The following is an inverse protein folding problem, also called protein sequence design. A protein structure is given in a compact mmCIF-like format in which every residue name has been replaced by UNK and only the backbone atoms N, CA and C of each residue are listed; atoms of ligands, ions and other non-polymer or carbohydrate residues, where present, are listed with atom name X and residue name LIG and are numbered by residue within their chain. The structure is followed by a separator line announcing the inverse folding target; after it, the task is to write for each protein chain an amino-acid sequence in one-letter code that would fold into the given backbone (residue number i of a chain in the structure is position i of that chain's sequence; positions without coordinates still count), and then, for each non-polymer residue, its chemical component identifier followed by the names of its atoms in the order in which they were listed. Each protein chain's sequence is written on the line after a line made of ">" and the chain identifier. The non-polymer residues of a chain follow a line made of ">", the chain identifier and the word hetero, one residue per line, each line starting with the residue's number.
data_IF_155590589637
#
_entry.id   IF_155590589637
#
_cell.length_a   1.000
_cell.length_b   1.000
_cell.length_c   1.000
_cell.angle_alpha   90.00
_cell.angle_beta   90.00
_cell.angle_gamma   90.00
#
_symmetry.space_group_name_H-M   'P 1'
#
loop_
_entity.id
_entity.type
_entity.pdbx_description
1 polymer ?
#
# COMPACT_ATOMS: atom_id res chain seq x y z
N UNK A 1 15.03 -10.63 10.78
CA UNK A 1 13.42 -10.39 9.48
C UNK A 1 13.71 -10.30 8.32
N UNK A 2 12.95 -10.50 7.48
CA UNK A 2 13.31 -10.41 6.07
C UNK A 2 12.84 -8.62 5.95
N UNK A 3 13.87 -7.93 4.89
CA UNK A 3 13.61 -6.47 4.95
C UNK A 3 12.79 -6.19 3.53
N UNK A 4 12.15 -5.05 3.68
CA UNK A 4 11.56 -4.63 2.32
C UNK A 4 13.04 -4.28 1.17
N UNK A 5 11.95 -4.39 0.09
CA UNK A 5 12.75 -3.75 -1.06
C UNK A 5 13.88 -4.95 -1.65
N UNK A 6 14.25 -5.85 -0.70
CA UNK A 6 15.23 -6.97 -0.56
C UNK A 6 15.24 -8.40 -1.79
N UNK A 7 15.64 -8.74 -2.87
CA UNK A 7 15.50 -9.65 -3.44
C UNK A 7 14.64 -11.13 -2.87
N UNK A 8 15.16 -11.48 -1.58
CA UNK A 8 14.23 -12.13 -0.45
C UNK A 8 12.84 -11.87 -0.25
N UNK A 9 12.50 -10.14 0.13
CA UNK A 9 11.11 -9.95 -0.28
C UNK A 9 10.11 -10.01 -1.70
N UNK A 10 11.26 -9.72 -2.74
CA UNK A 10 10.14 -9.49 -3.84
C UNK A 10 10.53 -11.35 -4.22
N UNK A 11 11.05 -12.15 -3.83
CA UNK A 11 10.85 -13.58 -4.01
C UNK A 11 9.43 -13.59 -2.83
N UNK A 12 9.63 -13.61 -2.06
CA UNK A 12 8.37 -13.50 -0.69
C UNK A 12 6.83 -13.04 -1.99
N UNK A 13 7.13 -12.28 -2.29
CA UNK A 13 5.44 -11.60 -2.42
C UNK A 13 5.32 -12.08 -3.93
N UNK A 14 6.01 -13.21 -4.85
CA UNK A 14 5.96 -13.26 -5.85
C UNK A 14 4.84 -14.35 -6.06
N UNK A 15 3.59 -14.21 -6.82
CA UNK A 15 2.26 -14.77 -6.82
C UNK A 15 1.60 -14.73 -5.82
N UNK A 16 1.60 -14.11 -4.88
CA UNK A 16 0.74 -13.26 -4.12
C UNK A 16 -0.37 -12.30 -3.73
N UNK A 17 -1.69 -12.10 -3.78
CA UNK A 17 -2.43 -11.16 -3.76
C UNK A 17 -1.45 -10.17 -2.27
N UNK A 18 -1.02 -8.90 -2.88
CA UNK A 18 -0.47 -8.09 -1.68
C UNK A 18 -1.73 -6.83 -1.04
N UNK A 19 -1.90 -6.41 0.05
CA UNK A 19 -2.66 -5.25 0.73
C UNK A 19 -2.85 -3.96 -0.27
N UNK A 20 -1.54 -3.62 -0.92
CA UNK A 20 -1.13 -2.54 -1.97
C UNK A 20 -2.29 -2.68 -2.93
N UNK A 21 -2.40 -3.75 -3.45
CA UNK A 21 -3.39 -4.43 -4.54
C UNK A 21 -4.50 -4.60 -4.34
N UNK A 22 -4.92 -4.69 -3.04
CA UNK A 22 -6.67 -5.16 -2.82
C UNK A 22 -7.60 -4.28 -3.95
N UNK A 23 -7.43 -3.46 -3.99
CA UNK A 23 -8.44 -2.46 -4.44
C UNK A 23 -8.42 -2.83 -5.60
N UNK A 24 -7.47 -3.38 -6.58
CA UNK A 24 -7.53 -4.40 -7.77
C UNK A 24 -8.39 -5.07 -7.59
N UNK A 25 -8.16 -6.14 -6.92
CA UNK A 25 -9.02 -7.85 -6.89
C UNK A 25 -10.65 -7.21 -6.04
N UNK A 26 -10.86 -6.10 -5.31
CA UNK A 26 -12.23 -5.67 -5.23
C UNK A 26 -12.80 -4.78 -6.08
N UNK A 27 -11.90 -4.34 -6.80
CA UNK A 27 -12.58 -3.25 -8.43
C UNK A 27 -13.94 -3.40 -8.96
N UNK A 28 -14.87 -2.83 -9.22
CA UNK A 28 -16.25 -3.51 -9.72
C UNK A 28 -16.77 -2.00 -10.10
N UNK A 29 -17.22 -2.29 -11.28
CA UNK A 29 -18.38 -1.23 -12.22
C UNK A 29 -19.63 -1.91 -12.92
N UNK A 30 -20.44 -1.19 -13.20
CA UNK A 30 -21.89 -1.10 -12.88
C UNK A 30 -22.52 -2.36 -13.64
N UNK A 31 -21.67 -3.12 -14.61
CA UNK A 31 -21.22 -4.37 -15.10
C UNK A 31 -20.99 -5.59 -14.45
N UNK A 32 -20.45 -5.55 -13.51
CA UNK A 32 -19.37 -6.55 -13.03
C UNK A 32 -17.75 -6.41 -12.31
N UNK A 33 -17.10 -6.96 -12.63
CA UNK A 33 -15.90 -6.76 -11.84
C UNK A 33 -14.91 -5.35 -12.95
N UNK A 34 -14.25 -4.89 -12.49
CA UNK A 34 -13.13 -4.18 -13.81
C UNK A 34 -12.32 -5.06 -14.17
N UNK A 35 -11.66 -4.04 -15.07
CA UNK A 35 -10.45 -4.47 -15.95
C UNK A 35 -9.51 -4.52 -14.70
N UNK A 36 -9.28 -3.91 -13.93
CA UNK A 36 -8.05 -4.14 -13.07
C UNK A 36 -8.12 -5.41 -12.69
N UNK A 37 -9.34 -5.64 -12.23
CA UNK A 37 -9.00 -7.42 -11.39
C UNK A 37 -8.64 -8.50 -12.00
N UNK A 38 -8.57 -7.90 -13.44
CA UNK A 38 -8.78 -9.11 -14.48
C UNK A 38 -6.80 -8.89 -15.28
N UNK A 39 -6.42 -7.92 -15.11
CA UNK A 39 -5.17 -7.70 -15.16
C UNK A 39 -4.17 -8.05 -14.62
N UNK A 40 -4.81 -7.60 -12.62
CA UNK A 40 -4.10 -8.15 -11.59
C UNK A 40 -4.02 -9.71 -11.72
N UNK A 41 -5.56 -10.71 -11.88
CA UNK A 41 -5.29 -12.00 -12.43
C UNK A 41 -4.63 -12.41 -13.22
N UNK A 42 -4.17 -12.01 -14.32
CA UNK A 42 -2.78 -12.53 -15.05
C UNK A 42 -1.66 -12.34 -14.87
N UNK A 43 -0.83 -11.00 -14.09
CA UNK A 43 0.09 -10.91 -13.83
C UNK A 43 0.29 -12.05 -12.44
N UNK A 44 -0.50 -12.11 -11.48
CA UNK A 44 -0.43 -12.93 -10.48
C UNK A 44 -0.48 -14.62 -10.99
N UNK A 45 -1.05 -15.14 -12.29
CA UNK A 45 -1.27 -16.08 -12.92
C UNK A 45 0.25 -16.54 -13.64
N UNK A 46 0.90 -15.23 -14.48
CA UNK A 46 2.07 -15.59 -14.81
C UNK A 46 3.30 -15.47 -13.98
N UNK A 47 3.36 -14.71 -12.29
CA UNK A 47 4.02 -15.10 -11.63
C UNK A 47 4.50 -16.28 -10.84
N UNK A 48 3.05 -16.80 -11.28
CA UNK A 48 2.98 -18.66 -10.36
C UNK A 48 3.59 -19.60 -11.69
N UNK A 49 3.32 -19.44 -12.70
CA UNK A 49 3.75 -19.80 -13.54
C UNK A 49 5.54 -19.85 -13.52
N UNK A 50 6.18 -19.05 -13.77
CA UNK A 50 7.15 -18.12 -14.22
C UNK A 50 8.20 -18.15 -13.13
N UNK A 51 7.94 -18.42 -11.80
CA UNK A 51 8.08 -17.80 -10.40
C UNK A 51 8.64 -16.54 -10.24
N UNK A 52 9.30 -15.67 -11.23
CA UNK A 52 9.33 -14.28 -10.71
C UNK A 52 8.22 -13.27 -11.16
N UNK A 53 8.88 -12.47 -10.19
CA UNK A 53 8.11 -10.97 -10.23
C UNK A 53 8.52 -10.31 -11.38
N UNK A 54 7.78 -9.67 -11.97
CA UNK A 54 8.23 -8.34 -12.85
C UNK A 54 8.22 -7.30 -12.46
N UNK A 55 9.92 -6.79 -12.87
CA UNK A 55 10.04 -5.36 -12.94
C UNK A 55 8.98 -4.50 -12.61
N UNK A 56 8.38 -3.78 -12.07
CA UNK A 56 7.04 -2.45 -12.14
C UNK A 56 7.54 -1.36 -12.66
N UNK A 57 6.61 -0.62 -13.12
CA UNK A 57 6.53 0.81 -13.36
C UNK A 57 7.33 1.53 -12.36
N UNK A 58 8.64 2.36 -12.09
CA UNK A 58 8.57 3.17 -11.08
C UNK A 58 9.37 4.71 -12.54
N UNK A 59 8.92 5.76 -11.36
CA UNK A 59 8.64 7.40 -12.13
C UNK A 59 9.60 7.80 -10.71
N UNK A 60 10.12 8.91 -11.28
CA UNK A 60 10.94 10.30 -10.22
C UNK A 60 10.35 10.84 -9.16
N UNK A 61 8.77 10.21 -9.22
CA UNK A 61 7.67 11.17 -7.97
C UNK A 61 7.83 9.50 -7.06
N UNK A 62 7.90 8.36 -7.43
CA UNK A 62 8.01 7.18 -6.83
C UNK A 62 9.40 6.45 -6.30
N UNK A 63 10.61 7.01 -6.82
CA UNK A 63 11.94 7.10 -6.58
C UNK A 63 11.79 8.12 -5.26
N UNK A 64 11.56 9.05 -5.57
CA UNK A 64 11.76 10.40 -4.19
C UNK A 64 10.81 9.76 -3.43
N UNK A 65 9.98 9.41 -3.29
CA UNK A 65 8.92 8.98 -2.44
C UNK A 65 9.33 7.88 -1.58
N UNK A 66 10.09 6.91 -2.01
CA UNK A 66 10.37 5.78 -1.73
C UNK A 66 12.09 6.34 -0.60
N UNK A 67 12.91 7.22 -1.28
CA UNK A 67 13.93 7.70 -0.38
C UNK A 67 13.50 8.70 0.63
N UNK A 68 12.19 9.25 0.96
CA UNK A 68 12.02 10.58 1.71
C UNK A 68 11.35 9.64 3.04
N UNK A 69 10.40 8.01 2.72
CA UNK A 69 10.35 7.24 3.81
C UNK A 69 10.85 6.96 5.04
N UNK A 70 12.48 7.21 5.26
CA UNK A 70 12.75 6.67 6.33
C UNK A 70 12.80 8.09 6.91
N UNK A 71 13.10 9.23 6.46
CA UNK A 71 12.52 10.93 6.94
C UNK A 71 11.25 11.04 7.75
N UNK A 72 9.99 10.32 6.73
CA UNK A 72 8.98 10.48 7.42
C UNK A 72 9.00 9.27 8.17
N UNK A 73 9.32 8.66 8.40
CA UNK A 73 9.12 7.50 9.45
C UNK A 73 9.41 8.04 11.11
N UNK A 74 11.09 8.49 10.54
CA UNK A 74 11.42 9.70 11.82
C UNK A 74 10.50 10.53 12.36
N UNK A 75 9.84 11.03 11.38
CA UNK A 75 8.95 12.62 11.87
C UNK A 75 7.85 11.87 12.80
N UNK A 76 7.23 10.86 12.08
CA UNK A 76 6.23 10.33 12.63
C UNK A 76 6.50 9.65 13.98
N UNK A 77 7.67 9.39 14.54
CA UNK A 77 8.20 8.98 15.97
C UNK A 77 8.57 9.89 16.85
N UNK A 78 9.43 10.91 15.92
CA UNK A 78 9.45 12.36 17.06
C UNK A 78 8.39 13.25 17.15
N UNK A 79 7.07 13.28 16.76
CA UNK A 79 5.97 13.99 16.45
C UNK A 79 4.77 13.25 17.83
N UNK A 80 4.86 11.82 17.08
CA UNK A 80 4.11 11.14 18.31
C UNK A 80 4.61 10.28 19.44
N UNK A 81 4.40 11.04 21.01
CA UNK A 81 4.75 10.69 22.08
C UNK A 81 4.54 9.13 22.14
N UNK A 82 5.84 8.46 22.56
CA UNK A 82 6.02 7.27 22.67
C UNK A 82 5.66 6.22 21.54
N UNK A 83 5.69 6.71 20.67
CA UNK A 83 5.92 5.95 19.21
C UNK A 83 7.22 5.16 19.24
N UNK A 84 7.20 3.62 19.61
CA UNK A 84 8.57 2.46 18.97
C UNK A 84 7.87 2.08 17.47
N UNK A 85 8.72 2.48 16.81
CA UNK A 85 8.44 1.82 14.91
C UNK A 85 9.22 0.90 14.78
N UNK A 86 9.23 -0.32 14.31
CA UNK A 86 9.97 -1.96 14.12
C UNK A 86 9.52 -1.89 12.44
N UNK A 87 10.34 -2.10 11.85
CA UNK A 87 10.51 -2.26 10.70
C UNK A 87 10.08 -3.55 10.44
N UNK A 88 9.56 -3.86 9.23
CA UNK A 88 9.05 -5.25 9.00
C UNK A 88 8.94 -5.32 7.47
N UNK A 89 9.18 -6.59 6.59
CA UNK A 89 8.86 -7.58 5.61
C UNK A 89 7.71 -7.97 4.93
N UNK A 90 7.68 -8.53 4.66
CA UNK A 90 6.55 -9.01 4.36
C UNK A 90 5.53 -10.21 4.99
N UNK A 91 4.70 -9.86 5.63
CA UNK A 91 3.87 -10.68 6.68
C UNK A 91 2.66 -11.45 6.08
N UNK A 92 2.42 -12.85 5.66
CA UNK A 92 1.38 -13.40 5.21
C UNK A 92 -0.17 -13.35 6.50
N UNK A 93 -0.91 -13.51 5.30
CA UNK A 93 -2.35 -13.67 6.61
C UNK A 93 -2.60 -14.96 6.88
N UNK A 94 -2.78 -14.39 8.63
CA UNK A 94 -2.66 -15.88 8.80
C UNK A 94 -3.45 -17.49 8.90
N UNK A 95 -4.27 -16.92 8.04
CA UNK A 95 -5.77 -17.98 7.44
C UNK A 95 -5.59 -18.36 6.01
N UNK A 96 -5.42 -17.09 5.44
CA UNK A 96 -5.68 -16.72 3.78
C UNK A 96 -4.10 -17.46 3.17
N UNK A 97 -3.87 -18.60 2.31
CA UNK A 97 -2.57 -18.77 1.65
C UNK A 97 -2.32 -17.99 0.72
N UNK A 98 -1.57 -17.63 0.22
CA UNK A 98 -1.78 -16.75 -0.76
C UNK A 98 -1.90 -15.22 -0.69
N UNK A 99 -1.78 -14.91 0.18
CA UNK A 99 -2.37 -13.22 0.58
C UNK A 99 -1.78 -12.88 2.12
N UNK A 100 -0.88 -11.38 2.02
CA UNK A 100 -0.03 -10.83 2.32
C UNK A 100 -0.17 -9.04 2.34
N UNK A 101 0.78 -8.66 3.22
CA UNK A 101 0.99 -7.20 3.74
C UNK A 101 2.10 -6.93 4.25
N UNK A 102 2.82 -5.70 3.55
CA UNK A 102 3.94 -5.27 4.45
C UNK A 102 3.93 -3.98 5.17
N UNK A 103 3.61 -3.40 5.83
CA UNK A 103 3.07 -1.96 6.32
C UNK A 103 4.83 -1.30 6.31
N UNK A 104 4.51 -0.26 6.42
CA UNK A 104 5.90 0.57 6.44
C UNK A 104 6.61 0.59 7.95
N UNK A 105 6.05 0.16 9.16
CA UNK A 105 6.19 -0.47 10.53
C UNK A 105 5.36 -0.78 11.27
N UNK A 106 5.70 -1.50 12.51
CA UNK A 106 4.91 -2.02 13.68
C UNK A 106 5.23 -1.03 14.30
N UNK A 107 4.08 -0.06 15.13
CA UNK A 107 3.98 0.67 16.13
C UNK A 107 3.28 -0.13 17.51
N UNK A 108 4.77 0.27 18.51
CA UNK A 108 4.09 -0.02 19.59
C UNK A 108 3.87 -1.82 19.36
N UNK A 109 2.90 -2.35 20.58
CA UNK A 109 1.90 -3.29 20.59
C UNK A 109 1.04 -4.00 19.70
N UNK A 110 0.39 -3.22 19.11
CA UNK A 110 -0.73 -3.50 17.91
C UNK A 110 -1.46 -2.08 17.47
N UNK A 111 -0.38 -1.19 16.88
CA UNK A 111 -0.08 -0.47 16.09
C UNK A 111 0.39 -0.49 14.44
N UNK A 112 0.47 -0.19 13.64
CA UNK A 112 1.11 0.04 12.14
C UNK A 112 0.63 1.47 11.34
N UNK A 113 1.85 1.78 10.61
CA UNK A 113 2.23 2.89 9.91
C UNK A 113 2.63 2.23 8.53
N UNK A 114 1.31 3.43 7.73
CA UNK A 114 1.44 3.22 5.92
C UNK A 114 2.05 4.74 6.10
N UNK A 115 2.68 5.10 5.17
CA UNK A 115 3.56 6.07 5.07
C UNK A 115 3.22 6.68 3.33
N UNK A 116 2.89 7.83 3.32
CA UNK A 116 2.92 8.61 2.17
C UNK A 116 3.59 9.11 1.33
N UNK A 117 4.86 9.14 1.14
CA UNK A 117 5.29 10.48 0.09
C UNK A 117 5.29 10.87 -0.92
N UNK A 118 3.72 11.43 -1.63
CA UNK A 118 3.48 11.64 -2.22
C UNK A 118 3.81 13.36 -3.22
N UNK A 119 3.53 13.18 -4.21
CA UNK A 119 3.50 14.85 -5.15
C UNK A 119 3.16 16.08 -4.24
N UNK A 120 3.83 17.08 -4.29
CA UNK A 120 3.15 18.04 -3.55
C UNK A 120 1.53 18.67 -3.41
N UNK A 121 1.03 18.47 -4.68
CA UNK A 121 -0.67 18.46 -4.81
C UNK A 121 -1.28 17.92 -4.31
N UNK A 122 -1.12 16.15 -4.17
CA UNK A 122 -1.76 15.44 -3.46
C UNK A 122 -1.21 15.42 -1.81
N UNK A 123 -0.53 15.67 -1.91
CA UNK A 123 -0.29 15.80 0.19
C UNK A 123 -0.87 17.41 0.48
N UNK A 124 -1.01 18.20 -0.57
CA UNK A 124 -1.95 19.52 -0.33
C UNK A 124 -3.74 18.94 0.03
N UNK A 125 -3.82 18.06 -0.77
CA UNK A 125 -5.04 17.71 -1.07
C UNK A 125 -5.44 16.85 0.14
N UNK A 126 -4.55 16.21 0.69
CA UNK A 126 -4.21 15.04 2.11
C UNK A 126 -4.96 15.97 3.13
N UNK A 127 -4.10 16.79 3.62
CA UNK A 127 -4.34 17.75 4.67
C UNK A 127 -5.59 18.25 4.56
N UNK A 128 -5.72 19.18 3.45
CA UNK A 128 -7.03 19.63 3.21
C UNK A 128 -8.32 19.11 3.56
N UNK A 129 -8.39 17.82 3.40
CA UNK A 129 -9.66 16.78 3.32
C UNK A 129 -9.06 15.96 4.49
N UNK A 130 -8.20 15.64 5.19
CA UNK A 130 -7.97 14.77 6.45
C UNK A 130 -8.30 13.11 5.90
N UNK A 131 -8.14 12.83 4.23
CA UNK A 131 -8.04 11.75 3.76
C UNK A 131 -6.86 11.28 2.21
N UNK A 132 -6.39 10.38 2.88
CA UNK A 132 -5.53 9.51 2.17
C UNK A 132 -5.97 9.25 0.63
N UNK A 133 -5.32 9.27 -0.18
CA UNK A 133 -5.66 9.43 -1.59
C UNK A 133 -6.23 7.62 -1.47
N UNK A 134 -7.26 7.26 -1.40
CA UNK A 134 -7.82 5.72 -1.58
C UNK A 134 -7.98 6.03 -3.09
N UNK A 135 -7.81 4.69 -4.03
CA UNK A 135 -8.60 4.18 -4.88
C UNK A 135 -10.00 3.84 -5.31
N UNK A 136 -10.94 5.05 -4.66
CA UNK A 136 -12.21 4.85 -4.49
C UNK A 136 -12.37 4.84 -5.74
N UNK A 137 -13.07 3.80 -6.65
CA UNK A 137 -13.83 3.73 -7.53
C UNK A 137 -14.59 4.94 -7.70
N UNK A 138 -15.01 5.85 -9.39
CA UNK A 138 -15.53 6.34 -9.77
C UNK A 138 -16.94 6.93 -9.71
N UNK A 139 -17.76 6.22 -8.59
CA UNK A 139 -19.02 5.94 -8.17
C UNK A 139 -19.42 5.88 -6.69
N UNK A 140 -19.00 7.32 -6.66
CA UNK A 140 -20.32 7.33 -5.23
C UNK A 140 -19.45 8.71 -3.80
N UNK A 141 -19.85 10.12 -4.99
CA UNK A 141 -19.44 11.05 -4.35
C UNK A 141 -20.58 11.29 -3.75
N UNK A 142 -21.36 11.11 -2.90
CA UNK A 142 -22.61 11.23 -2.55
C UNK A 142 -22.05 11.88 -0.91
N UNK A 143 -22.90 13.47 -1.21
CA UNK A 143 -22.83 14.40 -0.03
C UNK A 143 -22.67 13.49 1.68
N UNK A 144 -21.76 13.99 2.30
CA UNK A 144 -21.53 14.42 3.27
C UNK A 144 -21.19 14.99 3.96
N UNK A 145 -21.83 16.63 4.14
CA UNK A 145 -21.98 17.13 5.19
C UNK A 145 -21.73 16.80 6.52
N UNK A 146 -20.48 16.79 7.20
CA UNK A 146 -20.56 17.05 8.66
C UNK A 146 -19.36 17.99 9.03
N UNK A 147 -20.28 19.11 9.39
CA UNK A 147 -19.51 20.20 10.15
C UNK A 147 -18.66 19.85 11.33
N UNK A 148 -17.28 19.93 11.53
CA UNK A 148 -17.45 20.88 12.70
C UNK A 148 -15.90 20.73 13.08
N UNK A 149 -15.12 22.14 12.87
CA UNK A 149 -14.08 22.50 14.44
C UNK A 149 -12.45 22.29 14.09
#
# INVERSE_FOLDING_TARGET
>A
MMEQRTPEWFAARCGKVTASRLADVMARTKSGYAASRQNYMAELICQRLTGKLEEGFSNAAMIRGTELEPVAREMYALNEFDAEITEVGLIDHPTIPGFAASPDGLVNDDGLVEIKCPNTWTHLETLKNWRAKTPVPAADARSDDVHRA
#
